data_IF_545244459503
#
_entry.id   IF_545244459503
#
_cell.length_a   1.000
_cell.length_b   1.000
_cell.length_c   1.000
_cell.angle_alpha   90.00
_cell.angle_beta   90.00
_cell.angle_gamma   90.00
#
_symmetry.space_group_name_H-M   'P 1'
#
loop_
_entity.id
_entity.type
_entity.pdbx_description
1 polymer ?
#
# COMPACT_ATOMS: atom_id res chain seq x y z
N UNK A 1 13.06 -4.52 -2.01
CA UNK A 1 12.74 -4.84 -0.57
C UNK A 1 11.19 -4.59 -0.67
N UNK A 2 11.22 -5.88 0.01
CA UNK A 2 9.67 -6.88 0.14
C UNK A 2 8.98 -6.16 1.27
N UNK A 3 8.09 -5.56 1.50
CA UNK A 3 6.69 -5.23 2.22
C UNK A 3 6.81 -6.92 3.46
N UNK A 4 6.60 -6.65 4.62
CA UNK A 4 5.90 -7.75 5.80
C UNK A 4 4.76 -7.23 6.55
N UNK A 5 4.13 -8.10 6.40
CA UNK A 5 2.66 -8.32 7.42
C UNK A 5 2.80 -7.62 8.87
N UNK A 6 2.44 -6.47 9.44
CA UNK A 6 2.37 -5.87 10.22
C UNK A 6 3.63 -4.47 10.07
N UNK A 7 3.82 -4.28 8.86
CA UNK A 7 4.98 -2.83 8.79
C UNK A 7 4.00 -1.83 8.56
N UNK A 8 4.28 -0.80 9.06
CA UNK A 8 3.46 0.55 9.00
C UNK A 8 3.85 1.06 7.49
N UNK A 9 3.50 1.46 6.55
CA UNK A 9 3.57 2.32 5.39
C UNK A 9 2.35 3.04 5.36
N UNK A 10 3.08 4.23 4.78
CA UNK A 10 2.43 5.22 4.27
C UNK A 10 2.31 5.73 2.58
N UNK A 11 1.16 6.22 2.16
CA UNK A 11 0.86 6.64 1.01
C UNK A 11 1.32 7.64 0.45
N UNK A 12 3.00 7.53 -0.52
CA UNK A 12 3.21 8.98 -0.14
C UNK A 12 3.01 9.64 -1.82
N UNK A 13 2.35 8.50 -2.76
CA UNK A 13 2.36 9.20 -3.86
C UNK A 13 1.12 8.04 -4.38
N UNK A 14 1.26 8.93 -5.45
CA UNK A 14 -0.42 8.33 -6.61
C UNK A 14 0.69 7.03 -7.24
N UNK A 15 -0.28 5.91 -7.35
CA UNK A 15 0.54 4.68 -7.85
C UNK A 15 0.56 4.83 -10.05
N UNK A 16 1.35 4.77 -10.01
CA UNK A 16 1.47 4.16 -12.08
C UNK A 16 0.05 3.60 -12.55
N UNK A 17 -0.20 2.61 -11.87
CA UNK A 17 -0.81 1.37 -11.86
C UNK A 17 -2.34 1.70 -12.63
N UNK A 18 -2.71 0.99 -13.47
CA UNK A 18 -3.87 1.36 -14.02
C UNK A 18 -5.42 0.69 -12.77
N UNK A 19 -4.95 -0.01 -12.26
CA UNK A 19 -5.74 0.05 -11.05
C UNK A 19 -6.00 1.41 -9.92
N UNK A 20 -4.89 2.48 -10.14
CA UNK A 20 -5.32 3.77 -9.51
C UNK A 20 -6.53 4.40 -9.66
N UNK A 21 -7.42 4.12 -9.20
CA UNK A 21 -8.11 5.33 -9.62
C UNK A 21 -8.52 6.87 -8.79
N UNK A 22 -8.95 7.90 -9.41
CA UNK A 22 -9.26 9.34 -8.86
C UNK A 22 -9.36 9.59 -7.53
N UNK A 23 -10.23 8.72 -6.99
CA UNK A 23 -11.24 8.98 -5.93
C UNK A 23 -9.70 8.18 -4.75
N UNK A 24 -8.72 7.41 -5.15
CA UNK A 24 -7.65 6.96 -4.51
C UNK A 24 -6.79 8.26 -4.06
N UNK A 25 -6.72 9.37 -4.95
CA UNK A 25 -5.64 10.51 -4.17
C UNK A 25 -5.65 10.87 -3.16
N UNK A 26 -7.65 10.84 -2.32
CA UNK A 26 -7.51 11.02 -0.93
C UNK A 26 -6.82 10.30 -0.20
N UNK A 27 -6.05 9.13 -0.44
CA UNK A 27 -5.43 8.09 0.58
C UNK A 27 -4.15 8.75 0.49
N UNK A 28 -3.04 9.66 -0.58
CA UNK A 28 -1.99 9.86 -0.87
C UNK A 28 -1.53 10.99 0.77
N UNK A 29 -0.50 10.69 1.88
CA UNK A 29 -0.48 11.07 3.19
C UNK A 29 -0.91 10.41 3.84
N UNK A 30 -1.92 9.20 3.77
CA UNK A 30 -2.57 8.35 4.90
C UNK A 30 -1.92 7.29 5.40
N UNK A 31 -1.56 6.92 6.51
CA UNK A 31 -1.10 5.47 6.78
C UNK A 31 -2.05 4.50 6.95
N UNK A 32 -1.13 3.32 6.93
CA UNK A 32 -1.87 2.24 6.74
C UNK A 32 -0.67 0.85 7.33
N UNK A 33 -1.19 0.09 7.66
CA UNK A 33 -0.87 -1.27 7.65
C UNK A 33 -0.61 -2.32 6.99
N UNK A 34 0.12 -3.24 6.77
CA UNK A 34 -0.14 -4.42 5.84
C UNK A 34 -0.54 -5.50 6.46
N UNK A 35 -1.40 -5.45 6.05
CA UNK A 35 -2.25 -6.90 6.58
C UNK A 35 -2.19 -8.42 6.11
N UNK A 36 -2.22 -8.43 5.16
CA UNK A 36 -2.00 -9.48 4.07
C UNK A 36 -0.56 -9.06 3.23
N UNK A 37 0.28 -9.46 3.25
CA UNK A 37 1.33 -9.46 1.98
C UNK A 37 1.22 -10.61 1.43
N UNK A 38 0.17 -10.73 -0.35
CA UNK A 38 -0.16 -12.30 -0.66
C UNK A 38 1.22 -13.01 -1.51
N UNK A 39 1.37 -13.99 -1.17
CA UNK A 39 2.33 -15.16 -1.15
C UNK A 39 3.69 -14.59 -2.32
N UNK A 40 3.63 -13.23 -3.18
CA UNK A 40 4.60 -13.23 -3.92
C UNK A 40 4.88 -12.10 -3.76
N UNK A 41 5.77 -11.34 -2.79
CA UNK A 41 6.93 -10.58 -2.35
C UNK A 41 7.85 -10.13 -3.28
N UNK A 42 7.65 -11.20 -4.81
CA UNK A 42 9.12 -11.11 -5.80
C UNK A 42 8.07 -10.19 -7.13
N UNK A 43 6.83 -9.85 -7.71
CA UNK A 43 6.48 -9.10 -8.54
C UNK A 43 6.25 -8.02 -7.95
N UNK A 44 6.85 -7.11 -9.09
CA UNK A 44 6.89 -5.80 -8.66
C UNK A 44 5.16 -5.21 -9.15
N UNK A 45 4.60 -5.76 -9.69
CA UNK A 45 3.25 -5.77 -10.36
C UNK A 45 2.02 -5.88 -9.00
N UNK A 46 2.47 -6.92 -7.59
CA UNK A 46 2.12 -7.19 -6.89
C UNK A 46 1.12 -6.60 -6.03
N UNK A 47 -0.20 -6.63 -5.93
CA UNK A 47 -0.86 -5.72 -5.20
C UNK A 47 -0.43 -6.25 -3.44
N UNK A 48 -0.70 -4.94 -2.86
CA UNK A 48 -0.79 -5.45 -1.37
C UNK A 48 -1.72 -4.96 -0.47
N UNK A 49 -2.23 -6.12 0.69
CA UNK A 49 -3.56 -5.38 1.31
C UNK A 49 -2.79 -4.83 2.36
N UNK A 50 -3.60 -3.22 2.47
CA UNK A 50 -3.19 -2.47 3.43
C UNK A 50 -4.53 -1.99 4.83
N UNK A 51 -4.38 -1.80 5.52
CA UNK A 51 -5.31 -1.41 6.16
C UNK A 51 -5.04 0.00 6.40
N UNK A 52 -6.07 0.74 5.80
CA UNK A 52 -5.37 2.33 6.06
C UNK A 52 -6.16 2.72 6.97
N UNK A 53 -6.26 3.62 8.10
CA UNK A 53 -6.57 4.56 8.99
C UNK A 53 -7.42 5.15 8.62
N UNK A 54 -8.97 4.61 9.52
CA UNK A 54 -10.26 5.44 9.24
C UNK A 54 -10.60 5.04 7.62
N UNK A 55 -10.15 4.13 6.41
CA UNK A 55 -10.68 3.35 5.40
C UNK A 55 -11.18 2.43 5.38
N UNK A 56 -10.22 1.35 6.28
CA UNK A 56 -10.75 -0.20 6.28
C UNK A 56 -9.76 -0.19 5.64
N UNK A 57 -9.80 -2.01 5.30
CA UNK A 57 -8.43 -2.57 4.55
C UNK A 57 -8.84 -2.30 2.70
N UNK A 58 -7.72 -2.28 2.10
CA UNK A 58 -7.84 -2.12 0.53
C UNK A 58 -6.55 -2.58 0.03
N UNK A 59 -6.75 -2.83 -1.29
CA UNK A 59 -5.16 -3.12 -1.79
C UNK A 59 -4.70 -2.19 -2.67
N UNK A 60 -3.20 -2.26 -2.53
CA UNK A 60 -2.96 -1.05 -2.93
C UNK A 60 -1.44 -2.25 -3.87
N UNK A 61 -1.04 -0.98 -4.80
CA UNK A 61 0.14 -0.79 -5.43
C UNK A 61 1.75 -1.00 -4.22
N UNK A 62 2.83 -1.71 -4.46
CA UNK A 62 3.77 -1.55 -3.45
C UNK A 62 4.47 0.55 -3.95
N UNK A 63 4.23 0.09 -5.43
CA UNK A 63 5.11 1.27 -5.99
C UNK A 63 4.35 2.88 -4.98
N UNK A 64 3.30 2.84 -4.91
CA UNK A 64 2.91 3.99 -3.88
C UNK A 64 2.70 4.13 -2.32
N UNK A 65 3.04 2.80 -1.76
CA UNK A 65 3.44 3.30 -0.67
C UNK A 65 5.02 2.96 -0.13
N UNK A 66 5.34 3.44 0.88
CA UNK A 66 6.52 3.96 1.68
C UNK A 66 6.71 3.31 2.86
N UNK A 67 7.60 2.66 3.36
CA UNK A 67 8.00 1.91 4.66
C UNK A 67 8.16 3.31 6.07
N UNK A 68 7.29 3.65 6.80
CA UNK A 68 7.59 3.95 7.75
C UNK A 68 8.14 3.75 8.80
N UNK A 69 9.56 3.41 8.93
CA UNK A 69 10.06 2.75 10.19
C UNK A 69 10.39 3.81 10.77
N UNK A 70 10.59 3.49 12.20
CA UNK A 70 10.80 4.51 13.38
C UNK A 70 11.76 3.50 13.88
#
# INVERSE_FOLDING_TARGET
MAFRRGEKVEVFQRSSDESWETYMDRFIGLHGIITDPDTAINDPDALVEVSLEGKGTHRLPQDCLRRIDE
#
